data_IF_617445558839
#
_entry.id   IF_617445558839
#
_cell.length_a   1.000
_cell.length_b   1.000
_cell.length_c   1.000
_cell.angle_alpha   90.00
_cell.angle_beta   90.00
_cell.angle_gamma   90.00
#
_symmetry.space_group_name_H-M   'P 1'
#
loop_
_entity.id
_entity.type
_entity.pdbx_description
1 polymer ?
#
# COMPACT_ATOMS: atom_id res chain seq x y z
N UNK A 1 10.41 1.30 -3.62
CA UNK A 1 9.63 0.33 -4.86
C UNK A 1 9.63 -0.85 -4.10
N UNK A 2 7.97 -1.55 -3.64
CA UNK A 2 7.72 -2.46 -3.18
C UNK A 2 7.33 -3.23 -4.99
N UNK A 3 7.65 -4.59 -4.44
CA UNK A 3 7.35 -5.55 -5.77
C UNK A 3 6.25 -6.14 -5.10
N UNK A 4 5.22 -6.15 -6.41
CA UNK A 4 3.96 -6.73 -6.07
C UNK A 4 4.11 -8.05 -6.02
N UNK A 5 3.61 -8.73 -4.86
CA UNK A 5 3.39 -10.07 -4.46
C UNK A 5 2.04 -11.08 -5.04
N UNK A 6 1.14 -10.14 -5.16
CA UNK A 6 -0.29 -10.86 -5.46
C UNK A 6 -1.26 -9.12 -6.19
N UNK A 7 -1.69 -9.89 -7.68
CA UNK A 7 -2.10 -8.52 -8.56
C UNK A 7 -3.31 -8.20 -7.89
N UNK A 8 -3.48 -6.63 -7.60
CA UNK A 8 -4.68 -5.91 -7.27
C UNK A 8 -5.45 -4.90 -8.56
N UNK A 9 -6.15 -4.53 -7.85
CA UNK A 9 -6.96 -3.20 -8.67
C UNK A 9 -6.79 -2.00 -7.69
N UNK A 10 -6.65 -1.07 -8.47
CA UNK A 10 -6.64 -0.11 -8.28
C UNK A 10 -7.42 1.20 -8.78
N UNK A 11 -7.88 2.43 -8.39
CA UNK A 11 -8.59 3.50 -9.08
C UNK A 11 -8.09 3.66 -10.62
N UNK A 12 -6.72 3.47 -10.64
CA UNK A 12 -6.57 4.25 -11.59
C UNK A 12 -5.90 2.77 -12.51
N UNK A 13 -5.52 1.84 -12.39
CA UNK A 13 -4.88 0.60 -13.00
C UNK A 13 -5.21 -0.38 -12.04
N UNK A 14 -4.78 -1.74 -12.80
CA UNK A 14 -4.68 -2.76 -12.16
C UNK A 14 -3.24 -3.31 -12.07
N UNK A 15 -2.51 -3.48 -11.06
CA UNK A 15 -1.25 -4.18 -10.90
C UNK A 15 -1.19 -5.23 -10.53
N UNK A 16 0.02 -5.91 -11.31
CA UNK A 16 -0.13 -7.43 -11.57
C UNK A 16 0.94 -7.80 -10.55
N UNK A 17 1.14 -9.25 -10.76
CA UNK A 17 2.45 -9.62 -9.30
C UNK A 17 3.41 -9.13 -10.23
N UNK A 18 4.33 -9.50 -9.72
CA UNK A 18 5.95 -8.80 -10.36
C UNK A 18 5.95 -7.23 -10.56
N UNK A 19 5.29 -7.09 -10.70
CA UNK A 19 4.79 -5.40 -10.84
C UNK A 19 5.87 -4.36 -9.84
N UNK A 20 5.83 -3.01 -10.22
CA UNK A 20 6.86 -2.27 -9.00
C UNK A 20 5.65 -1.07 -8.58
N UNK A 21 5.40 -0.73 -7.47
CA UNK A 21 4.77 0.00 -6.75
C UNK A 21 5.58 0.88 -5.99
N UNK A 22 5.20 1.99 -6.23
CA UNK A 22 5.89 3.58 -5.09
C UNK A 22 5.15 3.75 -4.03
N UNK A 23 5.78 4.19 -2.60
CA UNK A 23 4.19 4.57 -1.85
C UNK A 23 3.70 6.10 -2.54
N UNK A 24 4.55 6.83 -3.53
CA UNK A 24 3.78 7.88 -4.23
C UNK A 24 2.72 7.20 -5.00
N UNK A 25 3.01 6.17 -5.43
CA UNK A 25 1.64 5.68 -6.78
C UNK A 25 0.32 5.74 -5.62
N UNK A 26 -1.33 5.68 -6.71
CA UNK A 26 -2.04 6.04 -5.91
C UNK A 26 -2.62 4.75 -6.09
N UNK A 27 -2.66 3.82 -5.03
CA UNK A 27 -3.02 2.75 -4.26
C UNK A 27 -4.53 2.67 -4.10
N UNK A 28 -5.15 4.03 -4.07
CA UNK A 28 -6.51 3.80 -3.69
C UNK A 28 -7.80 2.77 -4.31
N UNK A 29 -8.54 2.34 -3.51
CA UNK A 29 -8.72 3.06 -2.10
C UNK A 29 -8.39 2.00 -1.43
N UNK A 30 -7.22 1.22 -1.40
CA UNK A 30 -6.04 0.82 -0.82
C UNK A 30 -5.35 2.00 -0.38
N UNK A 31 -4.80 1.84 1.10
CA UNK A 31 -3.68 2.14 1.36
C UNK A 31 -2.34 1.49 1.21
N UNK A 32 -0.94 1.80 1.02
CA UNK A 32 0.45 0.89 0.81
C UNK A 32 0.42 -0.06 1.94
N UNK A 33 0.40 0.38 3.08
CA UNK A 33 0.59 -0.41 4.67
C UNK A 33 -0.57 -1.62 4.32
N UNK A 34 -1.82 -1.08 4.32
CA UNK A 34 -2.71 -2.22 4.01
C UNK A 34 -2.43 -3.52 3.07
N UNK A 35 -1.90 -3.20 1.75
CA UNK A 35 -0.78 -3.99 0.75
C UNK A 35 -0.34 -4.78 1.30
N UNK A 36 0.54 -4.05 2.15
CA UNK A 36 1.92 -4.73 2.93
C UNK A 36 1.33 -5.82 3.66
N UNK A 37 0.25 -5.28 4.92
CA UNK A 37 -0.65 -6.44 5.52
C UNK A 37 -1.04 -7.22 5.14
N UNK A 38 -1.98 -7.08 4.01
CA UNK A 38 -2.81 -7.85 3.60
C UNK A 38 -1.92 -9.23 2.58
N UNK A 39 -0.26 -8.99 2.30
CA UNK A 39 0.46 -9.66 2.12
C UNK A 39 0.12 -9.54 0.00
N UNK A 40 -0.04 -8.03 -0.55
CA UNK A 40 -0.51 -8.09 -1.86
C UNK A 40 1.02 -6.95 -2.63
N UNK A 41 1.79 -7.00 -1.85
CA UNK A 41 3.27 -6.11 -1.98
C UNK A 41 4.32 -6.37 -0.77
N UNK A 42 5.59 -6.39 -1.11
CA UNK A 42 6.53 -6.84 -0.49
C UNK A 42 6.54 -5.82 0.67
N UNK A 43 6.98 -6.06 2.05
CA UNK A 43 7.52 -5.35 3.16
C UNK A 43 8.72 -4.50 2.58
N UNK A 44 8.66 -3.08 2.69
CA UNK A 44 9.41 -2.69 2.58
C UNK A 44 10.66 -2.31 3.79
N UNK A 45 11.80 -2.36 4.18
CA UNK A 45 12.44 -1.90 5.30
C UNK A 45 12.58 -0.44 5.73
N UNK A 46 12.46 0.22 4.75
CA UNK A 46 12.45 1.56 5.01
C UNK A 46 10.84 2.65 4.65
N UNK A 47 10.08 1.64 4.07
CA UNK A 47 8.59 2.17 4.41
C UNK A 47 8.31 2.33 5.77
N UNK A 48 8.49 3.27 6.39
CA UNK A 48 8.83 3.39 7.99
C UNK A 48 7.63 4.14 7.66
N UNK A 49 6.19 3.34 9.11
CA UNK A 49 5.40 3.81 9.23
C UNK A 49 4.93 4.98 8.93
N UNK A 50 4.25 5.79 8.52
CA UNK A 50 2.96 6.82 8.02
C UNK A 50 2.37 6.57 9.10
N UNK A 51 2.59 6.62 10.59
CA UNK A 51 1.25 6.78 11.41
C UNK A 51 -0.07 7.32 10.87
N UNK A 52 -0.96 6.59 10.97
CA UNK A 52 -1.94 7.44 10.65
C UNK A 52 -2.15 7.54 12.30
N UNK A 53 -1.85 8.47 12.70
CA UNK A 53 -2.62 8.78 13.98
C UNK A 53 -3.84 9.18 13.80
N UNK A 54 -4.52 8.56 14.11
CA UNK A 54 -6.04 7.61 14.55
C UNK A 54 -7.30 9.28 14.30
N UNK A 55 -7.95 9.18 13.82
CA UNK A 55 -9.41 10.01 14.23
C UNK A 55 -10.49 9.30 14.74
N UNK A 56 -9.80 9.67 15.81
CA UNK A 56 -11.34 9.67 17.07
C UNK A 56 -10.84 9.76 18.37
N UNK A 57 -10.45 10.77 18.91
CA UNK A 57 -11.36 11.16 20.14
C UNK A 57 -11.85 12.41 20.26
N UNK A 58 -12.99 13.09 20.27
CA UNK A 58 -14.20 13.49 20.94
C UNK A 58 -13.59 14.16 22.39
N UNK A 59 -12.98 15.66 22.39
CA UNK A 59 -13.92 16.67 23.52
C UNK A 59 -13.65 17.82 23.07
#
# INVERSE_FOLDING_TARGET
MALVLKAFPTRLRRFKEGDRVSTQDDLSPQSFEGLVDAGYIEKLPHAAKSKKQDPSKTD
#
